data_IF_376607527412
#
_entry.id   IF_376607527412
#
_cell.length_a   1.000
_cell.length_b   1.000
_cell.length_c   1.000
_cell.angle_alpha   90.00
_cell.angle_beta   90.00
_cell.angle_gamma   90.00
#
_symmetry.space_group_name_H-M   'P 1'
#
loop_
_entity.id
_entity.type
_entity.pdbx_description
1 polymer ?
#
# COMPACT_ATOMS: atom_id res chain seq x y z
N UNK A 1 -7.48 -16.59 -8.37
CA UNK A 1 -6.10 -16.73 -7.89
C UNK A 1 -5.32 -15.51 -8.12
N UNK A 2 -4.40 -14.83 -6.92
CA UNK A 2 -4.26 -13.29 -6.63
C UNK A 2 -2.99 -13.43 -7.20
N UNK A 3 -2.25 -12.50 -8.18
CA UNK A 3 -1.57 -12.47 -8.46
C UNK A 3 -0.33 -11.49 -7.36
N UNK A 4 0.90 -11.60 -7.26
CA UNK A 4 1.84 -10.92 -6.60
C UNK A 4 2.84 -10.27 -7.51
N UNK A 5 2.60 -8.80 -7.85
CA UNK A 5 3.63 -8.04 -8.33
C UNK A 5 4.51 -7.40 -7.63
N UNK A 6 5.96 -7.15 -8.27
CA UNK A 6 7.22 -7.00 -6.98
C UNK A 6 7.84 -5.62 -7.89
N UNK A 7 7.07 -5.28 -9.11
CA UNK A 7 8.12 -4.04 -9.55
C UNK A 7 6.88 -2.55 -9.87
N UNK A 8 7.00 -1.71 -10.01
CA UNK A 8 6.64 -0.79 -10.12
C UNK A 8 6.31 -0.40 -11.31
N UNK A 9 6.97 -1.01 -12.49
CA UNK A 9 6.57 -0.80 -13.89
C UNK A 9 5.69 -1.59 -14.26
N UNK A 10 6.07 -3.41 -13.63
CA UNK A 10 4.93 -3.95 -14.13
C UNK A 10 3.83 -3.70 -13.73
N UNK A 11 3.15 -3.07 -12.21
CA UNK A 11 2.50 -2.26 -12.28
C UNK A 11 1.71 -1.39 -12.82
N UNK A 12 1.97 -0.58 -12.80
CA UNK A 12 1.69 0.50 -13.94
C UNK A 12 1.44 -0.29 -15.16
N UNK A 13 2.24 -1.13 -15.49
CA UNK A 13 1.45 -1.42 -17.40
C UNK A 13 0.09 -2.15 -16.84
N UNK A 14 0.28 -2.87 -15.91
CA UNK A 14 -0.97 -3.60 -15.75
C UNK A 14 -2.62 -2.64 -15.59
N UNK A 15 -2.14 -1.38 -14.75
CA UNK A 15 -3.25 -0.12 -14.45
C UNK A 15 -3.30 0.10 -15.80
N UNK A 16 -2.27 0.53 -16.52
CA UNK A 16 -2.53 1.21 -17.35
C UNK A 16 -3.20 0.82 -18.75
N UNK A 17 -2.85 -0.78 -18.94
CA UNK A 17 -4.06 -1.66 -19.47
C UNK A 17 -5.72 -1.90 -19.55
N UNK A 18 -5.63 -2.13 -17.80
CA UNK A 18 -7.01 -2.03 -17.54
C UNK A 18 -7.77 -0.58 -17.28
N UNK A 19 -7.04 0.54 -17.16
CA UNK A 19 -7.53 1.88 -17.06
C UNK A 19 -8.19 2.17 -18.76
N UNK A 20 -7.25 1.54 -19.66
CA UNK A 20 -7.89 1.59 -21.66
C UNK A 20 -9.38 0.69 -21.49
N UNK A 21 -9.13 0.02 -21.19
CA UNK A 21 -10.25 -1.00 -21.13
C UNK A 21 -11.65 -0.43 -20.25
N UNK A 22 -11.72 0.61 -19.80
CA UNK A 22 -12.78 1.37 -18.82
C UNK A 22 -13.07 0.23 -17.77
N UNK A 23 -11.77 -0.95 -17.51
CA UNK A 23 -12.05 -1.50 -16.09
C UNK A 23 -11.75 -0.32 -14.67
N UNK A 24 -12.67 -1.24 -14.26
CA UNK A 24 -13.14 0.24 -12.67
C UNK A 24 -11.75 -0.70 -12.05
N UNK A 25 -10.79 0.17 -10.78
CA UNK A 25 -10.03 -0.33 -9.85
C UNK A 25 -10.50 -0.10 -8.70
N UNK A 26 -10.13 -0.68 -7.97
CA UNK A 26 -10.75 -0.32 -6.30
C UNK A 26 -9.05 -0.84 -5.62
N UNK A 27 -8.84 0.18 -4.63
CA UNK A 27 -7.03 0.11 -3.99
C UNK A 27 -7.68 0.10 -2.73
N UNK A 28 -6.33 -0.82 -1.92
CA UNK A 28 -6.53 -0.78 -0.81
C UNK A 28 -5.21 -0.34 0.07
N UNK A 29 -4.81 -0.15 0.05
CA UNK A 29 -3.06 0.45 0.74
C UNK A 29 -2.63 0.06 2.02
N UNK A 30 -1.62 -0.73 2.00
CA UNK A 30 -1.35 -1.43 3.60
C UNK A 30 -0.23 -1.67 3.38
N UNK A 31 0.57 -1.62 5.09
CA UNK A 31 1.83 -2.15 5.19
C UNK A 31 2.23 -3.67 5.37
N UNK A 32 0.96 -4.49 4.99
CA UNK A 32 0.91 -5.67 5.09
C UNK A 32 0.53 -6.53 6.84
N UNK A 33 0.83 -7.66 7.18
CA UNK A 33 0.51 -8.00 8.62
C UNK A 33 -1.16 -8.07 8.80
N UNK A 34 -2.46 -8.77 7.45
CA UNK A 34 -3.45 -8.15 7.27
C UNK A 34 -3.71 -8.88 8.78
N UNK A 35 -5.04 -8.26 8.65
CA UNK A 35 -6.14 -8.69 9.88
C UNK A 35 -7.79 -8.11 8.69
N UNK A 36 -8.55 -8.53 9.65
CA UNK A 36 -10.11 -8.53 9.19
C UNK A 36 -10.70 -7.08 8.95
N UNK A 37 -9.94 -6.13 9.56
CA UNK A 37 -10.03 -4.86 8.97
C UNK A 37 -9.67 -4.57 7.91
N UNK A 38 -8.61 -4.69 7.29
CA UNK A 38 -7.99 -5.06 5.97
C UNK A 38 -8.46 -5.55 4.92
N UNK A 39 -9.50 -6.85 5.33
CA UNK A 39 -10.31 -7.50 4.77
C UNK A 39 -11.59 -7.15 4.60
N UNK A 40 -12.24 -6.67 5.32
CA UNK A 40 -13.17 -5.63 5.11
C UNK A 40 -13.28 -4.63 4.09
N UNK A 41 -12.38 -3.88 3.50
CA UNK A 41 -12.12 -3.14 2.87
C UNK A 41 -12.14 -4.12 1.69
N UNK A 42 -10.99 -5.11 1.47
CA UNK A 42 -10.44 -6.06 0.16
C UNK A 42 -11.82 -6.31 -0.41
N UNK A 43 -13.05 -6.91 0.67
CA UNK A 43 -14.50 -7.60 0.20
C UNK A 43 -15.33 -6.21 -0.25
N UNK A 44 -15.44 -5.11 0.50
CA UNK A 44 -16.05 -4.20 -0.65
C UNK A 44 -15.64 -3.73 -1.70
N UNK A 45 -14.13 -3.65 -2.12
CA UNK A 45 -13.49 -3.33 -3.30
C UNK A 45 -14.03 -4.78 -3.82
N UNK A 46 -13.99 -5.63 -3.60
CA UNK A 46 -14.02 -6.94 -4.42
C UNK A 46 -15.97 -6.68 -5.41
N UNK A 47 -16.51 -6.37 -4.22
CA UNK A 47 -17.70 -6.52 -4.58
C UNK A 47 -18.46 -4.71 -5.47
N UNK A 48 -17.47 -4.03 -5.58
CA UNK A 48 -17.87 -2.77 -6.01
C UNK A 48 -17.01 -2.24 -7.25
N UNK A 49 -16.00 -3.28 -7.80
CA UNK A 49 -15.10 -2.62 -8.83
C UNK A 49 -14.54 -3.99 -9.53
N UNK A 50 -14.44 -4.21 -10.66
CA UNK A 50 -13.98 -4.86 -11.80
C UNK A 50 -12.56 -5.41 -11.57
N UNK A 51 -11.53 -4.95 -10.45
CA UNK A 51 -10.22 -5.06 -10.19
C UNK A 51 -10.00 -4.74 -8.90
N UNK A 52 -9.45 -6.06 -8.32
CA UNK A 52 -8.95 -5.32 -6.58
C UNK A 52 -7.23 -5.31 -6.33
N UNK A 53 -6.92 -4.30 -6.18
CA UNK A 53 -4.88 -4.15 -5.74
C UNK A 53 -5.11 -4.27 -4.73
N UNK A 54 -4.28 -4.89 -3.88
CA UNK A 54 -3.86 -4.47 -2.34
C UNK A 54 -2.67 -4.15 -2.64
N UNK A 55 -2.00 -3.11 -2.15
CA UNK A 55 -0.58 -2.69 -1.76
C UNK A 55 0.07 -3.20 -0.12
N UNK A 56 1.19 -3.83 0.01
CA UNK A 56 1.86 -4.36 0.78
C UNK A 56 3.08 -3.21 0.84
N UNK A 57 3.50 -2.50 1.62
CA UNK A 57 4.67 -2.15 1.74
C UNK A 57 5.10 -1.70 2.61
N UNK A 58 5.62 -1.96 4.08
CA UNK A 58 5.92 -1.26 4.99
C UNK A 58 7.02 0.57 4.53
N UNK A 59 6.29 1.30 4.28
CA UNK A 59 6.89 2.51 3.74
C UNK A 59 7.75 3.12 5.14
N UNK A 60 8.83 3.05 4.35
CA UNK A 60 10.11 3.75 5.55
C UNK A 60 10.02 5.12 5.81
N UNK A 61 9.59 6.36 4.89
CA UNK A 61 8.93 7.47 5.23
C UNK A 61 8.49 8.07 6.14
N UNK A 62 7.30 6.98 6.56
CA UNK A 62 6.84 7.38 7.90
C UNK A 62 6.54 6.86 9.01
N UNK A 63 8.10 6.27 9.34
CA UNK A 63 8.61 5.91 10.83
C UNK A 63 9.38 6.93 10.82
N UNK A 64 9.58 7.12 12.58
CA UNK A 64 10.22 8.03 12.98
C UNK A 64 11.68 6.85 13.29
N UNK A 65 12.41 7.92 13.90
CA UNK A 65 13.95 7.10 14.21
C UNK A 65 13.93 6.17 15.91
N UNK A 66 12.88 6.52 16.34
CA UNK A 66 13.03 5.77 17.59
C UNK A 66 11.31 5.05 17.42
N UNK A 67 11.04 4.64 16.24
CA UNK A 67 9.31 4.05 16.19
C UNK A 67 10.08 2.30 15.65
N UNK A 68 8.69 1.39 15.68
CA UNK A 68 8.84 0.14 15.59
C UNK A 68 9.32 0.09 14.19
N UNK A 69 9.64 0.20 13.15
CA UNK A 69 10.06 0.04 11.64
C UNK A 69 10.99 -1.23 11.79
N UNK A 70 11.99 -1.64 12.59
CA UNK A 70 12.37 -2.81 12.17
C UNK A 70 11.66 -3.94 13.40
N UNK A 71 10.66 -3.92 13.96
CA UNK A 71 9.87 -4.01 14.35
C UNK A 71 8.76 -4.66 14.02
N UNK A 72 8.12 -4.38 12.65
CA UNK A 72 6.93 -4.07 12.04
C UNK A 72 6.89 -5.29 11.76
N UNK A 73 5.65 -5.98 11.96
CA UNK A 73 5.62 -7.39 11.47
C UNK A 73 5.53 -7.53 9.81
N UNK A 74 6.03 -8.29 9.49
CA UNK A 74 6.32 -8.65 8.00
C UNK A 74 6.00 -9.98 7.57
N UNK A 75 4.95 -10.85 6.63
CA UNK A 75 4.60 -12.30 6.43
C UNK A 75 3.61 -12.05 5.26
N UNK A 76 4.50 -11.54 4.17
CA UNK A 76 3.89 -11.78 2.79
C UNK A 76 2.94 -13.30 2.33
N UNK A 77 3.98 -14.38 2.84
CA UNK A 77 3.09 -15.37 2.41
C UNK A 77 1.56 -15.11 2.97
N UNK A 78 1.68 -15.35 4.28
CA UNK A 78 0.46 -15.26 5.08
C UNK A 78 -0.88 -14.13 4.43
N UNK A 79 -0.10 -12.83 4.06
CA UNK A 79 -0.40 -12.01 3.45
C UNK A 79 -1.47 -11.85 2.46
N UNK A 80 -0.49 -12.87 1.12
CA UNK A 80 -0.91 -13.19 -0.01
C UNK A 80 -2.57 -14.36 -0.34
N UNK A 81 -2.01 -15.03 1.15
CA UNK A 81 -3.01 -16.39 0.90
C UNK A 81 -4.36 -15.66 2.10
N UNK A 82 -4.84 -14.65 2.59
CA UNK A 82 -5.71 -13.78 2.96
C UNK A 82 -6.25 -13.01 2.25
N UNK A 83 -5.94 -12.07 1.20
CA UNK A 83 -6.20 -11.69 0.16
C UNK A 83 -6.52 -12.90 -1.25
N UNK A 84 -5.80 -13.68 -1.20
CA UNK A 84 -6.83 -15.25 -2.45
C UNK A 84 -8.05 -15.46 -1.64
N UNK A 85 -8.23 -15.73 -0.61
CA UNK A 85 -9.49 -16.09 -0.16
C UNK A 85 -10.57 -15.24 0.14
N UNK A 86 -10.54 -13.51 0.09
CA UNK A 86 -11.20 -12.97 -0.50
C UNK A 86 -11.36 -12.18 -1.78
N UNK A 87 -10.60 -12.70 -2.94
CA UNK A 87 -11.04 -12.77 -4.21
C UNK A 87 -10.15 -11.03 -5.08
N UNK A 88 -9.04 -10.80 -4.11
CA UNK A 88 -8.27 -9.45 -4.53
C UNK A 88 -7.99 -10.48 -5.75
N UNK A 89 -7.40 -9.23 -6.83
CA UNK A 89 -7.04 -9.70 -8.00
C UNK A 89 -4.98 -9.51 -8.38
N UNK A 90 -5.02 -8.77 -7.49
CA UNK A 90 -3.62 -8.17 -6.96
C UNK A 90 -2.82 -7.92 -6.29
N UNK A 91 -2.05 -8.24 -5.55
CA UNK A 91 -1.18 -8.10 -4.03
C UNK A 91 0.37 -7.20 -4.95
N UNK A 92 0.35 -6.03 -4.61
CA UNK A 92 1.87 -4.96 -5.04
C UNK A 92 2.33 -5.33 -4.12
N UNK A 93 3.79 -5.38 -3.82
CA UNK A 93 4.58 -5.47 -2.97
C UNK A 93 6.34 -5.30 -3.52
N UNK A 94 6.47 -4.35 -3.52
CA UNK A 94 7.36 -3.06 -3.85
C UNK A 94 8.90 -3.85 -2.89
N UNK A 95 9.75 -3.89 -3.59
CA UNK A 95 11.07 -3.32 -3.12
C UNK A 95 11.35 -1.74 -2.50
N UNK A 96 11.98 -1.19 -1.15
CA UNK A 96 12.00 0.15 -1.13
C UNK A 96 12.68 0.98 -2.07
N UNK A 97 13.61 0.32 -3.06
CA UNK A 97 14.55 0.51 -3.89
C UNK A 97 13.81 0.39 -5.23
N UNK A 98 12.57 0.14 -5.54
CA UNK A 98 11.74 0.45 -6.25
C UNK A 98 10.90 1.50 -6.25
N UNK A 99 10.44 1.62 -5.13
CA UNK A 99 9.56 3.10 -4.82
C UNK A 99 10.19 4.36 -4.75
N UNK A 100 11.84 4.36 -4.11
CA UNK A 100 12.66 5.18 -3.58
C UNK A 100 14.17 5.03 -4.15
N UNK A 101 14.04 5.44 -5.50
CA UNK A 101 15.11 4.72 -6.07
C UNK A 101 16.54 5.55 -6.13
N UNK A 102 16.35 6.71 -5.22
CA UNK A 102 17.23 7.75 -5.17
C UNK A 102 16.94 8.90 -4.28
N UNK A 103 17.59 10.13 -3.76
CA UNK A 103 16.60 11.10 -3.46
C UNK A 103 15.62 11.60 -4.02
N UNK A 104 14.94 11.87 -3.37
CA UNK A 104 13.24 12.55 -3.60
C UNK A 104 13.65 14.03 -4.55
N UNK A 105 13.86 14.37 -5.69
CA UNK A 105 13.80 15.70 -6.10
C UNK A 105 12.50 16.56 -5.92
N UNK A 106 11.69 16.08 -5.27
CA UNK A 106 10.44 17.04 -4.93
C UNK A 106 9.85 15.93 -3.52
N UNK A 107 9.41 17.45 -2.69
CA UNK A 107 9.05 17.10 -1.30
C UNK A 107 7.43 17.39 -1.63
N UNK A 108 6.61 16.35 -0.68
CA UNK A 108 5.27 16.44 -0.29
C UNK A 108 5.43 16.91 1.28
N UNK A 109 4.00 17.86 1.39
CA UNK A 109 4.43 17.86 2.71
C UNK A 109 2.89 18.17 3.37
N UNK A 110 1.75 18.00 4.24
CA UNK A 110 0.55 18.01 4.41
C UNK A 110 -0.22 19.29 5.27
N UNK A 111 0.68 20.19 6.07
CA UNK A 111 0.54 21.21 6.33
C UNK A 111 -0.81 21.07 7.84
N UNK A 112 -1.55 22.21 7.97
CA UNK A 112 -2.49 21.83 9.07
C UNK A 112 -2.93 21.03 9.88
N UNK A 113 -3.41 20.09 9.09
CA UNK A 113 -3.70 18.22 9.71
C UNK A 113 -2.83 18.05 10.48
N UNK A 114 -1.26 17.94 10.25
CA UNK A 114 -0.56 17.23 10.35
C UNK A 114 0.10 18.32 11.61
N UNK A 115 -0.37 19.28 12.12
CA UNK A 115 0.16 20.00 13.32
C UNK A 115 -0.34 19.30 14.35
N UNK A 116 -1.13 18.99 14.61
CA UNK A 116 -2.25 18.24 15.76
C UNK A 116 -2.07 16.88 15.81
N UNK A 117 -2.91 16.45 17.40
CA UNK A 117 -3.11 15.05 17.22
C UNK A 117 -1.82 14.47 17.06
N UNK A 118 -2.00 13.71 15.94
CA UNK A 118 -1.15 12.09 15.73
C UNK A 118 0.16 12.88 15.31
N UNK A 119 0.35 13.82 14.35
CA UNK A 119 1.04 14.81 13.34
C UNK A 119 1.80 15.49 14.27
N UNK A 120 1.40 15.95 15.48
CA UNK A 120 2.33 16.81 16.56
C UNK A 120 2.63 16.13 17.03
N UNK A 121 2.47 14.88 17.29
CA UNK A 121 3.56 13.12 17.98
C UNK A 121 4.36 12.76 17.33
N UNK A 122 4.06 12.55 16.12
CA UNK A 122 5.08 12.18 15.02
C UNK A 122 5.20 12.73 14.28
N UNK A 123 5.97 13.93 14.18
CA UNK A 123 6.59 14.70 13.71
C UNK A 123 7.05 13.85 11.88
N UNK A 124 6.51 15.17 11.17
CA UNK A 124 6.64 14.04 9.75
C UNK A 124 6.03 12.90 9.10
N UNK A 125 5.08 11.78 9.52
CA UNK A 125 4.87 10.68 10.03
C UNK A 125 3.61 11.05 8.52
N UNK A 126 2.75 12.09 8.63
CA UNK A 126 2.10 12.18 7.44
C UNK A 126 2.54 12.91 6.20
N UNK A 127 3.67 13.31 6.29
CA UNK A 127 4.64 14.33 5.27
C UNK A 127 4.82 12.60 4.26
N UNK A 128 5.26 11.84 5.24
CA UNK A 128 5.52 10.41 4.62
C UNK A 128 4.39 9.06 3.68
N UNK A 129 3.45 9.68 4.35
CA UNK A 129 1.64 9.12 3.74
C UNK A 129 1.86 8.75 2.51
#
# INVERSE_FOLDING_TARGET
MTKLITTVKEMQHIVKAAKRSGTTIGFIPTMGALHDGHLTMVRESVSTNDITVVSVFVNPLQFGPNEDFDAYPRQIDKDLELVSEVGADIVFHPAVEDMYPGELGIDVKVGPLADVLEGAKRPGHFDGW
#
